data_IF_941675105873
#
_entry.id   IF_941675105873
#
_cell.length_a   1.000
_cell.length_b   1.000
_cell.length_c   1.000
_cell.angle_alpha   90.00
_cell.angle_beta   90.00
_cell.angle_gamma   90.00
#
_symmetry.space_group_name_H-M   'P 1'
#
loop_
_entity.id
_entity.type
_entity.pdbx_description
1 polymer ?
#
# COMPACT_ATOMS: atom_id res chain seq x y z
N UNK A 1 -30.30 -10.16 52.82
CA UNK A 1 -30.58 -8.04 52.54
C UNK A 1 -30.09 -7.60 50.91
N UNK A 2 -30.59 -6.42 50.94
CA UNK A 2 -29.71 -5.74 49.36
C UNK A 2 -28.58 -5.52 49.70
N UNK A 3 -27.14 -5.95 49.34
CA UNK A 3 -26.08 -5.36 49.37
C UNK A 3 -25.79 -4.20 49.54
N UNK A 4 -24.70 -3.74 50.22
CA UNK A 4 -24.00 -2.30 50.40
C UNK A 4 -24.21 -1.80 49.33
N UNK A 5 -23.93 -0.32 49.22
CA UNK A 5 -24.09 0.39 48.32
C UNK A 5 -22.52 0.03 47.76
N UNK A 6 -21.47 0.38 48.49
CA UNK A 6 -19.97 -0.18 48.57
C UNK A 6 -19.64 -1.70 47.39
N UNK A 7 -20.66 -2.09 47.73
CA UNK A 7 -20.45 -3.79 47.74
C UNK A 7 -21.30 -4.08 46.12
N UNK A 8 -22.09 -3.34 45.30
CA UNK A 8 -22.65 -3.23 44.34
C UNK A 8 -22.17 -2.40 43.31
N UNK A 9 -20.90 -1.32 44.14
CA UNK A 9 -20.07 -0.44 42.95
C UNK A 9 -18.92 -1.51 42.42
N UNK A 10 -18.90 -2.00 43.68
CA UNK A 10 -17.41 -2.92 43.37
C UNK A 10 -17.65 -3.85 42.80
N UNK A 11 -18.75 -4.47 42.67
CA UNK A 11 -19.15 -5.57 41.86
C UNK A 11 -19.50 -5.27 40.40
N UNK A 12 -20.09 -4.03 39.81
CA UNK A 12 -19.98 -3.43 38.89
C UNK A 12 -19.04 -2.94 38.26
N UNK A 13 -17.49 -2.70 38.87
CA UNK A 13 -16.31 -2.66 38.49
C UNK A 13 -15.83 -3.54 38.02
N UNK A 14 -15.91 -4.91 38.79
CA UNK A 14 -15.60 -6.51 38.20
C UNK A 14 -16.28 -6.51 36.97
N UNK A 15 -17.57 -6.32 36.75
CA UNK A 15 -17.98 -6.48 35.42
C UNK A 15 -17.24 -5.85 34.23
N UNK A 16 -17.46 -4.44 34.31
CA UNK A 16 -16.94 -3.36 33.28
C UNK A 16 -15.34 -4.19 33.41
N UNK A 17 -14.54 -4.29 33.72
CA UNK A 17 -13.46 -5.35 33.61
C UNK A 17 -13.34 -6.68 33.03
N UNK A 18 -14.64 -7.11 33.13
CA UNK A 18 -14.59 -8.51 32.47
C UNK A 18 -14.95 -8.23 31.26
N UNK A 19 -15.32 -6.73 31.05
CA UNK A 19 -16.32 -6.61 29.79
C UNK A 19 -15.24 -6.22 28.61
N UNK A 20 -13.76 -5.18 29.62
CA UNK A 20 -12.57 -4.94 28.90
C UNK A 20 -11.68 -6.00 28.31
N UNK A 21 -11.95 -7.08 29.08
CA UNK A 21 -10.51 -8.03 29.07
C UNK A 21 -11.42 -8.88 27.60
N UNK A 22 -13.02 -9.06 28.16
CA UNK A 22 -13.22 -9.78 26.43
C UNK A 22 -13.36 -9.30 25.39
N UNK A 23 -13.34 -7.60 25.49
CA UNK A 23 -13.01 -6.44 24.27
C UNK A 23 -11.99 -6.79 24.02
N UNK A 24 -10.77 -6.29 24.55
CA UNK A 24 -9.22 -6.71 24.11
C UNK A 24 -9.17 -8.54 23.97
N UNK A 25 -9.42 -9.69 23.94
CA UNK A 25 -9.68 -10.85 24.02
C UNK A 25 -9.97 -11.01 22.18
N UNK A 26 -11.29 -10.22 21.95
CA UNK A 26 -11.76 -9.77 20.38
C UNK A 26 -11.07 -9.44 19.67
N UNK A 27 -10.43 -8.19 20.31
CA UNK A 27 -9.53 -7.49 19.57
C UNK A 27 -8.53 -8.42 18.82
N UNK A 28 -7.37 -9.04 19.57
CA UNK A 28 -6.60 -10.40 19.53
C UNK A 28 -6.94 -11.37 18.34
N UNK A 29 -8.18 -11.91 18.53
CA UNK A 29 -8.83 -12.71 17.56
C UNK A 29 -9.13 -12.25 16.14
N UNK A 30 -9.35 -10.94 15.89
CA UNK A 30 -9.66 -10.33 14.81
C UNK A 30 -8.59 -10.42 13.93
N UNK A 31 -7.62 -9.77 14.64
CA UNK A 31 -5.89 -9.93 14.11
C UNK A 31 -5.63 -11.02 13.25
N UNK A 32 -6.18 -12.38 13.77
CA UNK A 32 -5.99 -13.90 13.61
C UNK A 32 -6.87 -14.20 12.25
N UNK A 33 -8.51 -13.65 12.66
CA UNK A 33 -9.27 -14.52 11.87
C UNK A 33 -10.13 -13.25 10.87
N UNK A 34 -9.62 -12.15 10.62
CA UNK A 34 -9.94 -10.87 9.36
C UNK A 34 -10.65 -9.94 10.20
N UNK A 35 -10.51 -8.91 9.67
CA UNK A 35 -11.14 -7.94 10.49
C UNK A 35 -12.27 -7.18 9.64
N UNK A 36 -13.33 -7.88 10.73
CA UNK A 36 -14.97 -6.55 10.01
C UNK A 36 -15.16 -5.40 10.91
N UNK A 37 -14.77 -4.01 10.33
CA UNK A 37 -14.76 -2.45 10.59
C UNK A 37 -16.23 -2.17 10.97
N UNK A 38 -16.83 -3.18 11.05
CA UNK A 38 -17.96 -2.55 12.09
C UNK A 38 -17.88 -3.69 13.44
N UNK A 39 -17.49 -4.73 13.33
CA UNK A 39 -17.43 -5.38 14.58
C UNK A 39 -15.85 -4.41 15.49
N UNK A 40 -15.17 -4.27 14.83
CA UNK A 40 -13.62 -3.34 15.39
C UNK A 40 -14.43 -2.07 15.92
N UNK A 41 -15.48 -1.61 15.24
CA UNK A 41 -16.09 0.01 15.93
C UNK A 41 -16.74 -0.61 16.95
N UNK A 42 -17.77 -1.82 17.37
CA UNK A 42 -18.54 -1.83 17.80
C UNK A 42 -17.60 -2.22 19.52
N UNK A 43 -16.60 -2.90 19.23
CA UNK A 43 -15.41 -3.03 20.42
C UNK A 43 -15.00 -1.98 21.15
N UNK A 44 -14.68 -0.88 20.22
CA UNK A 44 -13.87 0.52 20.60
C UNK A 44 -14.89 1.19 21.53
N UNK A 45 -16.44 1.04 20.89
CA UNK A 45 -17.33 2.01 21.39
C UNK A 45 -17.72 1.30 22.56
N UNK A 46 -17.35 0.16 22.88
CA UNK A 46 -18.01 -0.36 24.04
C UNK A 46 -16.96 -0.23 24.85
N UNK A 47 -15.09 -0.12 24.42
CA UNK A 47 -14.30 0.03 25.62
C UNK A 47 -14.61 2.20 25.97
N UNK A 48 -15.02 2.82 25.12
CA UNK A 48 -15.15 4.56 25.40
C UNK A 48 -16.28 3.98 26.67
N UNK A 49 -17.50 3.26 26.15
CA UNK A 49 -18.90 3.41 27.28
C UNK A 49 -18.18 2.71 28.37
N UNK A 50 -17.15 1.32 28.66
CA UNK A 50 -16.74 0.91 29.79
C UNK A 50 -16.62 2.36 30.66
N UNK A 51 -15.07 2.50 29.75
CA UNK A 51 -13.98 3.95 30.43
C UNK A 51 -14.86 4.95 31.08
N UNK A 52 -16.59 5.55 30.53
CA UNK A 52 -16.60 6.36 30.81
C UNK A 52 -17.69 6.02 31.90
N UNK A 53 -18.51 4.34 32.11
CA UNK A 53 -19.12 4.40 33.31
C UNK A 53 -18.67 4.11 34.84
N UNK A 54 -17.21 3.34 34.58
CA UNK A 54 -16.10 3.68 35.03
C UNK A 54 -15.76 4.91 35.98
N UNK A 55 -15.57 6.47 35.19
CA UNK A 55 -15.23 7.37 36.08
C UNK A 55 -16.46 8.13 36.44
N UNK A 56 -18.00 7.99 35.93
CA UNK A 56 -18.54 7.68 36.39
C UNK A 56 -19.20 7.55 38.21
N UNK A 57 -18.40 5.98 38.13
CA UNK A 57 -18.61 5.59 39.63
C UNK A 57 -17.58 6.03 40.80
N UNK A 58 -16.41 6.47 39.60
CA UNK A 58 -15.56 7.17 40.53
C UNK A 58 -16.61 8.69 41.23
N UNK A 59 -17.24 9.82 40.19
CA UNK A 59 -17.37 10.67 40.58
C UNK A 59 -18.92 10.29 41.88
N UNK A 60 -19.41 9.31 41.49
CA UNK A 60 -20.45 9.17 42.83
C UNK A 60 -19.89 8.38 43.82
N UNK A 61 -18.18 8.05 44.05
CA UNK A 61 -18.00 7.81 45.38
C UNK A 61 -17.08 8.66 46.15
N UNK A 62 -16.86 10.02 45.29
CA UNK A 62 -16.17 11.50 45.87
C UNK A 62 -16.54 12.23 47.03
N UNK A 63 -16.20 12.47 47.69
CA UNK A 63 -16.69 13.72 49.01
C UNK A 63 -17.14 15.14 48.44
N UNK A 64 -16.22 15.21 47.47
CA UNK A 64 -15.81 16.81 46.46
C UNK A 64 -16.63 16.90 45.14
N UNK A 65 -18.28 17.04 45.53
CA UNK A 65 -19.31 17.12 45.01
C UNK A 65 -19.07 18.28 43.33
N UNK A 66 -18.17 19.35 44.59
CA UNK A 66 -18.64 20.32 43.41
C UNK A 66 -17.08 20.79 42.42
N UNK A 67 -15.81 20.16 42.52
CA UNK A 67 -14.95 19.66 41.67
C UNK A 67 -15.18 18.42 40.71
N UNK A 68 -15.88 17.75 41.36
CA UNK A 68 -16.26 16.45 40.56
C UNK A 68 -17.05 16.39 39.30
N UNK A 69 -18.02 17.85 39.64
CA UNK A 69 -18.53 18.21 38.94
C UNK A 69 -18.64 18.98 37.73
N UNK A 70 -17.36 20.45 37.70
CA UNK A 70 -16.15 20.70 36.89
C UNK A 70 -15.28 19.83 36.08
N UNK A 71 -14.88 19.05 36.80
CA UNK A 71 -14.32 18.05 35.56
C UNK A 71 -15.19 17.19 34.74
N UNK A 72 -16.64 17.05 34.83
CA UNK A 72 -17.19 16.44 34.54
C UNK A 72 -17.73 17.11 33.35
N UNK A 73 -18.10 18.63 33.76
CA UNK A 73 -18.75 19.40 32.55
C UNK A 73 -17.52 19.46 31.48
N UNK A 74 -16.04 19.80 31.91
CA UNK A 74 -14.92 20.37 31.18
C UNK A 74 -14.81 18.70 30.22
N UNK A 75 -14.71 17.68 30.81
CA UNK A 75 -14.88 16.45 29.82
C UNK A 75 -16.20 16.35 28.96
N UNK A 76 -17.31 17.08 28.78
CA UNK A 76 -18.51 16.92 28.43
C UNK A 76 -18.42 17.99 27.09
N UNK A 77 -17.56 18.99 27.55
CA UNK A 77 -17.45 20.56 26.57
C UNK A 77 -16.35 20.01 25.85
N UNK A 78 -15.33 19.15 25.66
CA UNK A 78 -14.27 18.61 25.16
C UNK A 78 -14.90 17.61 24.14
N UNK A 79 -15.64 16.69 24.74
CA UNK A 79 -16.32 15.51 23.87
C UNK A 79 -17.49 15.78 22.76
N UNK A 80 -17.76 17.10 23.50
CA UNK A 80 -18.80 17.86 22.11
C UNK A 80 -17.87 18.66 21.48
N UNK A 81 -16.99 19.21 21.29
CA UNK A 81 -15.97 20.17 20.47
C UNK A 81 -15.15 18.79 19.88
N UNK A 82 -14.83 17.56 20.26
CA UNK A 82 -13.98 16.44 19.48
C UNK A 82 -15.26 16.07 18.62
N UNK A 83 -16.46 15.78 19.10
CA UNK A 83 -17.34 15.35 18.42
C UNK A 83 -17.84 16.24 16.81
N UNK A 84 -17.72 17.78 17.02
CA UNK A 84 -17.81 18.75 16.39
C UNK A 84 -16.26 18.22 15.20
N UNK A 85 -16.11 17.83 15.24
CA UNK A 85 -15.00 17.86 14.05
C UNK A 85 -15.39 16.94 13.39
N UNK A 86 -15.43 16.40 11.98
CA UNK A 86 -15.29 15.43 10.89
C UNK A 86 -13.52 14.51 11.06
N UNK A 87 -12.52 15.01 11.54
CA UNK A 87 -11.65 14.96 11.46
C UNK A 87 -10.90 13.90 12.00
N UNK A 88 -11.43 13.80 13.87
CA UNK A 88 -10.91 12.55 14.44
C UNK A 88 -11.56 11.42 13.85
N UNK A 89 -12.74 11.46 13.40
CA UNK A 89 -13.63 10.77 13.48
C UNK A 89 -12.97 9.57 12.04
N UNK A 90 -12.84 10.29 10.90
CA UNK A 90 -12.28 9.77 9.81
C UNK A 90 -10.32 9.80 10.21
N UNK A 91 -9.75 10.23 10.76
CA UNK A 91 -8.41 9.73 10.88
C UNK A 91 -8.32 8.50 11.88
N UNK A 92 -9.33 8.03 13.14
CA UNK A 92 -9.33 7.03 12.99
C UNK A 92 -9.80 5.77 12.30
N UNK A 93 -10.71 5.91 11.55
CA UNK A 93 -11.23 5.12 10.67
C UNK A 93 -9.86 4.61 9.21
N UNK A 94 -10.00 5.96 9.18
CA UNK A 94 -8.34 6.09 8.14
C UNK A 94 -7.38 5.42 8.36
N UNK A 95 -7.01 5.43 9.89
CA UNK A 95 -5.78 4.43 9.78
C UNK A 95 -5.79 3.50 10.22
N UNK A 96 -6.82 2.67 10.80
CA UNK A 96 -7.16 1.01 10.72
C UNK A 96 -6.98 1.09 8.92
N UNK A 97 -8.34 1.54 8.04
CA UNK A 97 -8.06 1.03 6.57
C UNK A 97 -6.66 1.25 5.85
N UNK A 98 -6.30 2.38 6.32
CA UNK A 98 -4.97 2.20 6.11
C UNK A 98 -3.72 1.18 6.06
N UNK A 99 -3.76 0.20 7.56
CA UNK A 99 -2.80 -0.18 8.68
C UNK A 99 -3.54 -1.58 7.36
N UNK A 100 -4.95 -2.35 7.55
CA UNK A 100 -5.54 -3.30 6.59
C UNK A 100 -5.05 -3.52 4.96
N UNK A 101 -5.09 -2.48 3.89
CA UNK A 101 -4.50 -1.89 2.85
C UNK A 101 -2.80 -2.59 2.44
N UNK A 102 -2.40 -1.99 3.58
CA UNK A 102 -1.31 -1.81 3.82
C UNK A 102 -0.55 -3.01 3.72
N UNK A 103 -1.42 -4.00 4.87
CA UNK A 103 -0.93 -5.63 5.36
C UNK A 103 -1.23 -6.45 3.92
N UNK A 104 -2.31 -6.09 3.57
CA UNK A 104 -2.47 -7.32 2.02
C UNK A 104 -1.89 -6.26 1.20
N UNK A 105 -1.12 -5.37 0.70
CA UNK A 105 -0.28 -4.69 -0.05
C UNK A 105 1.05 -5.38 0.57
N UNK A 106 1.19 -5.74 1.92
CA UNK A 106 2.86 -5.99 2.19
C UNK A 106 2.02 -7.58 2.21
N UNK A 107 1.43 -8.63 1.67
CA UNK A 107 1.21 -10.13 1.53
C UNK A 107 1.60 -10.35 0.12
N UNK A 108 1.32 -9.30 -0.64
CA UNK A 108 0.90 -9.73 -2.14
C UNK A 108 2.51 -8.58 -2.78
N UNK A 109 2.68 -8.20 -1.93
CA UNK A 109 4.78 -7.44 -2.00
C UNK A 109 5.44 -8.95 -1.87
N UNK A 110 5.42 -9.60 -0.83
CA UNK A 110 6.50 -10.55 -0.56
C UNK A 110 6.49 -12.02 -1.74
N UNK A 111 5.64 -11.80 -2.77
CA UNK A 111 6.03 -12.47 -4.02
C UNK A 111 6.48 -11.74 -4.70
N UNK A 112 7.18 -10.81 -4.61
CA UNK A 112 8.06 -9.99 -5.78
C UNK A 112 9.88 -10.39 -4.95
N UNK A 113 9.50 -10.33 -4.10
CA UNK A 113 11.12 -10.86 -2.96
C UNK A 113 11.38 -12.48 -3.02
N UNK A 114 12.70 -12.41 -4.09
CA UNK A 114 13.05 -13.68 -4.06
C UNK A 114 13.88 -14.20 -3.07
N UNK A 115 14.11 -15.13 -2.58
CA UNK A 115 15.14 -15.65 -1.53
C UNK A 115 15.70 -16.85 -2.11
N UNK A 116 15.06 -17.68 -3.38
CA UNK A 116 15.86 -18.82 -3.50
C UNK A 116 16.46 -18.52 -5.23
N UNK A 117 17.49 -19.35 -6.05
CA UNK A 117 17.89 -19.24 -6.93
C UNK A 117 16.56 -19.77 -7.85
N UNK A 118 15.70 -20.61 -7.43
CA UNK A 118 14.79 -20.97 -8.15
C UNK A 118 13.29 -19.67 -8.40
N UNK A 119 13.14 -19.36 -7.55
CA UNK A 119 12.38 -17.95 -7.22
C UNK A 119 13.00 -16.86 -8.06
N UNK A 120 14.43 -16.46 -8.17
CA UNK A 120 15.06 -15.74 -9.08
C UNK A 120 14.64 -16.20 -10.34
N UNK A 121 15.13 -17.04 -10.80
CA UNK A 121 14.72 -17.44 -12.61
C UNK A 121 13.46 -17.44 -12.64
N UNK A 122 12.34 -17.73 -11.92
CA UNK A 122 11.34 -17.56 -12.56
C UNK A 122 10.60 -16.00 -12.40
N UNK A 123 11.31 -15.37 -11.42
CA UNK A 123 11.06 -14.24 -11.77
C UNK A 123 12.04 -13.49 -13.01
N UNK A 124 12.71 -13.64 -12.94
CA UNK A 124 13.73 -12.93 -14.54
C UNK A 124 12.64 -13.84 -15.83
N UNK A 125 12.05 -15.11 -15.95
CA UNK A 125 11.28 -15.76 -17.21
C UNK A 125 9.68 -14.64 -16.59
N UNK A 126 8.86 -13.96 -15.86
CA UNK A 126 8.38 -13.41 -15.95
C UNK A 126 8.49 -12.14 -16.30
N UNK A 127 9.09 -11.61 -16.01
CA UNK A 127 10.17 -10.34 -16.09
C UNK A 127 10.18 -10.59 -17.85
N UNK A 128 10.99 -11.49 -18.66
CA UNK A 128 11.05 -11.70 -20.01
C UNK A 128 10.02 -11.74 -20.82
N UNK A 129 8.94 -12.32 -20.04
CA UNK A 129 7.36 -12.24 -20.97
C UNK A 129 6.46 -10.32 -20.59
N UNK A 130 7.13 -10.08 -19.97
CA UNK A 130 6.53 -8.64 -19.23
C UNK A 130 7.47 -7.65 -20.55
N UNK A 131 8.69 -7.91 -20.79
CA UNK A 131 9.54 -7.25 -21.66
C UNK A 131 8.52 -7.35 -23.23
N UNK A 132 8.04 -8.04 -23.67
CA UNK A 132 7.92 -8.71 -25.06
C UNK A 132 6.41 -7.74 -24.99
N UNK A 133 5.76 -7.81 -24.02
CA UNK A 133 4.58 -7.07 -23.80
C UNK A 133 5.10 -5.32 -23.62
N UNK A 134 6.35 -5.09 -23.01
CA UNK A 134 6.64 -3.64 -23.16
C UNK A 134 7.29 -2.98 -24.61
N UNK A 135 7.63 -4.15 -25.35
CA UNK A 135 8.44 -4.06 -26.94
C UNK A 135 7.04 -3.65 -27.34
N UNK A 136 6.02 -4.23 -27.58
CA UNK A 136 4.85 -4.08 -28.21
C UNK A 136 4.04 -2.75 -27.87
N UNK A 137 4.15 -2.25 -26.64
CA UNK A 137 3.57 -1.26 -26.14
C UNK A 137 4.49 -0.30 -26.89
N UNK A 138 5.41 0.06 -27.13
CA UNK A 138 6.16 1.17 -27.29
C UNK A 138 6.06 1.01 -28.78
N UNK A 139 6.03 -0.25 -29.33
CA UNK A 139 5.53 0.51 -30.86
C UNK A 139 4.13 0.96 -30.94
N UNK A 140 3.30 -0.08 -30.03
CA UNK A 140 1.83 0.60 -29.92
C UNK A 140 1.99 2.77 -29.62
N UNK A 141 2.98 3.04 -28.96
CA UNK A 141 2.88 4.17 -28.64
C UNK A 141 3.09 5.23 -30.02
N UNK A 142 4.53 4.72 -30.50
CA UNK A 142 4.92 5.50 -31.83
C UNK A 142 3.93 5.61 -32.70
N UNK A 143 3.21 4.80 -33.51
CA UNK A 143 1.92 4.23 -33.78
C UNK A 143 0.87 5.29 -33.45
N UNK A 144 0.10 5.57 -32.45
CA UNK A 144 -0.64 6.56 -31.75
C UNK A 144 0.22 7.78 -31.98
N UNK A 145 1.68 7.91 -31.58
CA UNK A 145 2.12 9.44 -31.85
C UNK A 145 1.93 9.88 -33.20
N UNK A 146 2.20 8.75 -34.10
CA UNK A 146 1.78 9.49 -36.27
C UNK A 146 0.39 10.14 -36.32
N UNK A 147 -0.34 10.03 -35.25
CA UNK A 147 -2.24 9.82 -36.07
C UNK A 147 -1.67 11.58 -35.32
N UNK A 148 -2.49 12.48 -36.07
CA UNK A 148 -2.12 13.53 -35.39
C UNK A 148 -3.86 14.22 -35.05
N UNK A 149 -3.63 13.69 -33.39
CA UNK A 149 -4.56 13.64 -32.49
C UNK A 149 -4.52 14.84 -31.77
N UNK A 150 -5.43 15.97 -30.87
CA UNK A 150 -5.28 16.72 -29.91
C UNK A 150 -4.62 16.17 -28.77
N UNK A 151 -3.89 17.45 -27.94
CA UNK A 151 -3.40 17.14 -27.10
C UNK A 151 -3.61 15.99 -25.94
N UNK A 152 -5.24 16.31 -26.09
CA UNK A 152 -5.80 15.08 -24.82
C UNK A 152 -5.90 13.91 -25.14
N UNK A 153 -6.34 14.01 -26.73
CA UNK A 153 -6.39 12.59 -27.11
C UNK A 153 -5.36 12.00 -27.72
N UNK A 154 -4.13 12.38 -27.58
CA UNK A 154 -2.95 12.18 -27.67
C UNK A 154 -2.28 11.16 -26.34
N UNK A 155 -3.08 11.86 -25.11
CA UNK A 155 -2.45 11.57 -23.95
C UNK A 155 -3.52 10.48 -23.63
N UNK A 156 -4.75 10.32 -24.23
CA UNK A 156 -5.93 9.62 -23.56
C UNK A 156 -5.28 8.02 -24.55
N UNK A 157 -5.42 8.04 -25.35
CA UNK A 157 -5.11 6.71 -26.31
C UNK A 157 -3.28 5.97 -25.43
N UNK A 158 -2.68 6.92 -25.39
CA UNK A 158 -1.53 6.52 -24.36
C UNK A 158 -1.78 6.01 -23.91
N UNK A 159 -2.46 6.57 -22.55
CA UNK A 159 -2.79 5.72 -21.57
C UNK A 159 -3.58 4.57 -21.52
N UNK A 160 -4.63 4.68 -22.65
CA UNK A 160 -5.29 3.19 -23.25
C UNK A 160 -4.07 1.80 -23.33
N UNK A 161 -3.23 2.56 -24.00
CA UNK A 161 -2.01 1.62 -24.87
C UNK A 161 -1.40 1.29 -23.45
N UNK A 162 -0.99 1.88 -22.58
CA UNK A 162 -0.43 1.77 -21.36
C UNK A 162 -0.89 0.41 -20.57
N UNK A 163 -2.68 1.18 -20.25
CA UNK A 163 -3.36 0.20 -19.34
C UNK A 163 -3.40 -1.08 -20.05
N UNK A 164 -4.06 -0.82 -20.80
CA UNK A 164 -4.16 -2.43 -21.79
C UNK A 164 -2.57 -3.15 -21.67
N UNK A 165 -1.53 -2.86 -21.90
CA UNK A 165 -0.56 -3.55 -21.59
C UNK A 165 0.02 -3.95 -20.20
N UNK A 166 -0.71 -3.34 -19.46
CA UNK A 166 -0.59 -3.94 -17.97
C UNK A 166 -1.53 -4.73 -17.22
N UNK A 167 -2.58 -4.77 -17.93
CA UNK A 167 -3.62 -5.97 -18.13
C UNK A 167 -3.37 -7.09 -18.29
N UNK A 168 -2.95 -7.02 -19.58
CA UNK A 168 -2.51 -7.89 -20.38
C UNK A 168 -0.99 -8.75 -19.54
N UNK A 169 -0.11 -7.89 -18.90
CA UNK A 169 0.96 -8.32 -17.81
C UNK A 169 0.37 -9.00 -17.12
N UNK A 170 -1.04 -8.83 -16.35
CA UNK A 170 -1.28 -8.68 -15.34
C UNK A 170 -2.27 -10.32 -15.36
N UNK A 171 -2.53 -10.34 -16.23
CA UNK A 171 -3.11 -11.27 -17.01
C UNK A 171 -2.56 -12.72 -16.86
N UNK A 172 -1.41 -12.48 -17.86
CA UNK A 172 -0.62 -13.44 -18.04
C UNK A 172 0.62 -13.99 -17.04
N UNK A 173 0.54 -13.09 -15.72
CA UNK A 173 0.97 -13.82 -14.65
C UNK A 173 2.37 -13.21 -14.97
N UNK A 174 2.79 -12.21 -15.51
CA UNK A 174 4.01 -11.68 -16.36
C UNK A 174 4.51 -10.72 -15.16
N UNK A 175 5.82 -9.93 -15.02
CA UNK A 175 5.84 -8.90 -14.00
C UNK A 175 6.75 -7.68 -15.15
N UNK A 176 6.75 -6.09 -14.64
CA UNK A 176 7.27 -5.33 -15.21
C UNK A 176 8.37 -4.77 -13.85
N UNK A 177 9.81 -4.68 -14.04
CA UNK A 177 10.50 -4.19 -13.13
C UNK A 177 9.61 -2.94 -12.35
N UNK A 178 9.20 -1.70 -12.87
CA UNK A 178 8.91 -0.87 -12.61
C UNK A 178 7.22 -0.57 -11.24
N UNK A 179 7.07 -1.86 -11.54
CA UNK A 179 6.00 -2.51 -10.44
C UNK A 179 6.39 -2.70 -8.95
N UNK A 180 7.38 -3.31 -9.39
CA UNK A 180 8.38 -3.87 -8.06
C UNK A 180 8.02 -3.32 -6.85
N UNK A 181 9.08 -1.67 -6.87
CA UNK A 181 9.27 -1.12 -5.77
C UNK A 181 7.70 -0.58 -5.56
N UNK A 182 6.52 0.09 -5.75
CA UNK A 182 5.47 -0.30 -5.08
C UNK A 182 4.91 -1.31 -4.13
N UNK A 183 5.17 -2.49 -4.91
CA UNK A 183 4.21 -3.83 -4.09
C UNK A 183 5.41 -4.31 -3.10
N UNK A 184 6.78 -3.64 -3.06
CA UNK A 184 7.57 -4.23 -1.99
C UNK A 184 7.36 -3.79 -1.10
N UNK A 185 7.44 -1.84 -1.09
CA UNK A 185 7.36 -0.90 0.26
C UNK A 185 6.81 -1.47 1.36
N UNK A 186 5.29 -1.73 1.40
CA UNK A 186 4.40 -2.03 2.02
C UNK A 186 5.20 -3.16 2.97
N UNK A 187 5.36 -4.74 2.25
CA UNK A 187 6.32 -5.59 2.66
C UNK A 187 7.38 -5.25 3.46
N UNK A 188 8.39 -4.39 2.82
CA UNK A 188 9.32 -4.08 3.90
C UNK A 188 9.02 -3.39 5.27
N UNK A 189 8.12 -2.61 5.24
CA UNK A 189 7.61 -1.72 6.03
C UNK A 189 6.53 -2.63 7.16
N UNK A 190 6.26 -3.60 6.88
CA UNK A 190 5.88 -4.52 8.00
C UNK A 190 6.98 -5.55 8.73
N UNK A 191 7.95 -5.67 8.06
CA UNK A 191 9.06 -6.46 8.57
C UNK A 191 9.60 -5.66 10.05
N UNK A 192 9.73 -4.06 9.24
CA UNK A 192 10.24 -3.42 10.45
C UNK A 192 9.26 -2.99 11.34
N UNK A 193 7.95 -3.04 11.25
CA UNK A 193 7.01 -2.72 12.72
C UNK A 193 7.12 -4.22 13.87
N UNK A 194 7.33 -5.38 12.93
CA UNK A 194 7.25 -6.62 14.02
C UNK A 194 8.41 -6.34 14.40
N UNK A 195 9.86 -5.86 14.51
CA UNK A 195 11.06 -5.99 15.24
C UNK A 195 10.58 -4.58 16.00
N UNK A 196 10.43 -4.78 17.24
CA UNK A 196 10.37 -3.31 18.51
C UNK A 196 11.80 -2.73 18.36
N UNK A 197 11.35 -1.41 17.81
CA UNK A 197 12.60 -0.69 17.40
C UNK A 197 13.43 -0.08 18.86
N UNK A 198 12.94 -0.48 19.73
CA UNK A 198 13.13 -0.41 21.04
C UNK A 198 14.60 -1.74 21.31
N UNK A 199 14.49 -2.72 21.08
CA UNK A 199 15.20 -3.71 21.17
C UNK A 199 15.38 -4.28 19.76
N UNK A 200 16.40 -2.95 18.91
CA UNK A 200 17.11 -3.48 17.54
C UNK A 200 18.14 -5.03 18.27
N UNK A 201 18.06 -5.95 18.60
CA UNK A 201 18.91 -6.83 18.70
C UNK A 201 19.52 -7.18 17.32
N UNK A 202 21.19 -7.68 17.08
CA UNK A 202 21.82 -7.78 16.12
C UNK A 202 21.22 -8.61 15.20
N UNK A 203 20.34 -9.75 15.84
CA UNK A 203 19.76 -10.42 14.56
C UNK A 203 18.50 -10.12 13.76
N UNK A 204 18.13 -9.32 14.59
CA UNK A 204 16.50 -8.36 13.76
C UNK A 204 17.05 -7.36 12.76
N UNK A 205 18.62 -6.86 13.15
CA UNK A 205 19.50 -5.96 11.97
C UNK A 205 19.62 -6.78 11.01
N UNK A 206 20.19 -8.33 11.36
CA UNK A 206 20.82 -9.35 10.09
C UNK A 206 20.06 -9.45 9.24
N UNK A 207 18.61 -9.74 9.74
CA UNK A 207 17.66 -10.24 9.02
C UNK A 207 17.14 -9.68 8.51
N UNK A 208 17.04 -7.75 8.17
CA UNK A 208 16.34 -6.77 7.64
C UNK A 208 17.36 -6.63 6.88
N UNK A 209 19.17 -6.70 6.91
CA UNK A 209 19.71 -6.40 5.73
C UNK A 209 19.72 -7.68 4.49
N UNK A 210 19.25 -8.85 4.72
CA UNK A 210 19.24 -9.51 3.72
C UNK A 210 17.92 -9.86 3.50
N UNK A 211 16.74 -9.36 4.08
CA UNK A 211 15.41 -9.07 3.17
C UNK A 211 15.86 -7.99 2.31
N UNK A 212 16.67 -6.84 2.96
CA UNK A 212 16.90 -6.01 1.41
C UNK A 212 18.28 -5.95 0.54
N UNK A 213 18.72 -7.26 0.81
CA UNK A 213 19.64 -8.03 0.02
C UNK A 213 18.88 -8.66 -1.23
N UNK A 214 17.64 -8.97 -0.40
CA UNK A 214 17.12 -10.20 -1.59
C UNK A 214 16.06 -9.75 -2.07
N UNK A 215 15.65 -8.59 -1.85
CA UNK A 215 14.32 -7.17 -2.72
C UNK A 215 15.47 -6.54 -3.57
N UNK A 216 17.20 -6.28 -3.57
CA UNK A 216 17.38 -6.00 -4.56
C UNK A 216 18.03 -6.96 -5.80
N UNK A 217 18.16 -7.75 -5.44
CA UNK A 217 17.90 -8.76 -6.26
C UNK A 217 17.18 -9.36 -7.09
N UNK A 218 16.05 -9.40 -6.77
CA UNK A 218 14.69 -9.53 -7.34
C UNK A 218 14.34 -8.41 -8.52
N UNK A 219 14.56 -6.60 -7.75
CA UNK A 219 15.05 -5.94 -8.78
C UNK A 219 15.57 -6.17 -9.71
N UNK A 220 17.02 -6.23 -9.41
CA UNK A 220 17.73 -6.85 -10.79
C UNK A 220 17.17 -7.58 -11.80
N UNK A 221 16.39 -8.95 -11.07
CA UNK A 221 15.87 -9.93 -11.87
C UNK A 221 15.18 -9.62 -13.18
N UNK A 222 14.01 -8.18 -12.18
CA UNK A 222 13.12 -7.52 -12.79
C UNK A 222 13.37 -6.59 -14.08
N UNK A 223 14.42 -5.67 -13.65
CA UNK A 223 15.29 -5.29 -14.96
C UNK A 223 15.80 -5.37 -15.82
N UNK A 224 16.99 -6.33 -16.01
CA UNK A 224 17.16 -7.25 -16.71
C UNK A 224 16.55 -8.05 -17.10
N UNK A 225 15.19 -8.98 -16.80
CA UNK A 225 14.73 -9.46 -17.41
C UNK A 225 13.91 -8.73 -18.61
N UNK A 226 13.68 -7.67 -18.37
CA UNK A 226 12.65 -6.80 -19.32
C UNK A 226 13.49 -5.89 -20.36
N UNK A 227 14.49 -5.99 -19.90
CA UNK A 227 15.99 -4.71 -21.20
C UNK A 227 16.12 -6.52 -22.04
N UNK A 228 16.67 -7.81 -21.28
CA UNK A 228 16.51 -8.45 -22.52
C UNK A 228 15.96 -8.76 -23.53
N UNK A 229 15.10 -8.73 -23.50
CA UNK A 229 13.52 -9.05 -24.11
C UNK A 229 13.55 -7.75 -25.04
N UNK A 230 13.00 -6.38 -24.54
CA UNK A 230 12.88 -5.49 -24.89
C UNK A 230 13.91 -4.92 -25.88
N UNK A 231 15.20 -5.05 -25.43
CA UNK A 231 16.04 -4.52 -26.56
C UNK A 231 16.23 -5.17 -27.97
N UNK A 232 16.38 -6.61 -27.82
CA UNK A 232 16.49 -7.43 -28.94
C UNK A 232 14.86 -7.23 -30.11
N UNK A 233 13.99 -7.31 -29.04
CA UNK A 233 12.74 -7.57 -29.75
C UNK A 233 12.66 -6.32 -31.40
N UNK A 234 12.83 -5.14 -29.72
CA UNK A 234 12.52 -3.74 -30.83
C UNK A 234 13.70 -3.19 -31.85
N UNK A 235 15.32 -4.08 -31.72
CA UNK A 235 15.97 -4.18 -32.75
C UNK A 235 15.84 -5.33 -33.96
N UNK A 236 15.29 -6.09 -33.19
CA UNK A 236 14.30 -7.39 -34.63
C UNK A 236 13.61 -6.57 -35.21
N UNK A 237 12.76 -5.96 -34.86
CA UNK A 237 11.46 -5.23 -35.69
C UNK A 237 11.81 -4.42 -36.43
N UNK A 238 12.70 -3.34 -36.14
CA UNK A 238 13.74 -2.51 -36.85
C UNK A 238 14.29 -2.81 -37.92
N UNK A 239 15.15 -3.93 -38.08
CA UNK A 239 15.82 -4.30 -38.72
C UNK A 239 14.88 -5.29 -40.09
N UNK A 240 13.51 -5.87 -39.34
CA UNK A 240 12.80 -6.58 -39.89
C UNK A 240 12.32 -5.39 -40.72
N UNK A 241 11.62 -4.11 -40.73
CA UNK A 241 11.04 -3.11 -41.16
C UNK A 241 12.06 -2.62 -41.75
N UNK A 242 13.29 -2.72 -42.01
CA UNK A 242 14.28 -1.84 -42.81
C UNK A 242 14.66 -2.81 -44.18
N UNK A 243 14.58 -4.25 -43.63
CA UNK A 243 14.97 -5.14 -44.94
C UNK A 243 13.52 -5.55 -45.40
N UNK A 244 12.14 -5.60 -45.04
CA UNK A 244 11.01 -5.75 -46.08
C UNK A 244 10.55 -3.97 -46.76
N UNK A 245 10.41 -3.02 -46.09
CA UNK A 245 10.15 -1.29 -46.55
C UNK A 245 10.85 -0.94 -47.03
N UNK A 246 12.65 -0.89 -46.82
CA UNK A 246 13.51 -0.26 -47.12
C UNK A 246 13.77 0.67 -46.19
N UNK A 247 12.77 1.16 -45.04
CA UNK A 247 12.37 1.91 -44.41
C UNK A 247 12.50 1.69 -42.75
N UNK A 248 12.83 2.39 -41.59
CA UNK A 248 13.08 2.04 -40.51
C UNK A 248 11.59 2.48 -40.16
N UNK A 249 10.79 1.77 -38.82
CA UNK A 249 10.08 1.91 -37.85
C UNK A 249 9.43 4.03 -37.47
N UNK A 250 10.91 4.06 -36.99
CA UNK A 250 10.98 5.76 -36.39
C UNK A 250 12.03 5.92 -37.13
N UNK A 251 11.76 7.06 -37.77
CA UNK A 251 12.93 8.24 -38.57
C UNK A 251 13.49 8.60 -37.87
N UNK A 252 15.02 8.59 -38.21
CA UNK A 252 16.13 9.52 -37.61
C UNK A 252 15.59 10.05 -36.66
N UNK A 253 14.59 11.41 -37.08
CA UNK A 253 14.29 12.65 -36.03
C UNK A 253 13.34 12.40 -35.09
N UNK A 254 12.82 11.69 -34.93
CA UNK A 254 11.86 11.30 -33.94
C UNK A 254 12.72 10.48 -32.79
N UNK A 255 13.72 9.37 -33.44
CA UNK A 255 14.56 8.83 -32.47
C UNK A 255 15.24 9.93 -31.52
N UNK A 256 15.75 11.31 -32.28
CA UNK A 256 16.68 12.09 -31.77
C UNK A 256 15.79 13.05 -30.87
N UNK A 257 14.51 13.41 -31.20
CA UNK A 257 13.62 14.21 -29.94
C UNK A 257 13.35 13.13 -29.01
N UNK A 258 12.82 11.69 -29.02
CA UNK A 258 13.16 10.86 -28.22
C UNK A 258 14.52 10.97 -26.87
N UNK A 259 15.41 10.76 -27.73
CA UNK A 259 16.33 10.96 -26.81
C UNK A 259 16.60 12.00 -26.17
N UNK A 260 16.42 13.16 -26.96
CA UNK A 260 16.18 14.16 -26.18
C UNK A 260 15.42 14.69 -25.02
N UNK A 261 13.80 13.88 -24.75
CA UNK A 261 13.14 14.06 -24.18
C UNK A 261 13.57 13.08 -22.88
N UNK A 262 13.89 12.16 -23.29
CA UNK A 262 14.11 11.16 -22.16
C UNK A 262 15.12 10.85 -21.84
N UNK A 263 16.12 12.32 -21.56
CA UNK A 263 17.81 12.71 -20.80
C UNK A 263 17.53 12.55 -19.30
N UNK A 264 18.13 11.97 -18.41
CA UNK A 264 18.59 12.03 -17.24
C UNK A 264 18.67 13.73 -16.77
N UNK A 265 19.31 14.70 -17.61
CA UNK A 265 19.95 15.84 -17.40
C UNK A 265 18.33 16.59 -17.46
N UNK A 266 17.27 16.11 -17.96
CA UNK A 266 15.87 16.50 -18.20
C UNK A 266 14.74 16.69 -17.05
N UNK A 267 13.75 16.74 -17.31
CA UNK A 267 12.87 16.78 -16.75
C UNK A 267 11.99 15.21 -16.29
N UNK A 268 12.75 14.42 -16.94
CA UNK A 268 12.35 12.53 -16.93
C UNK A 268 12.30 12.25 -15.21
N UNK A 269 13.60 12.84 -14.66
CA UNK A 269 13.51 12.09 -13.60
C UNK A 269 12.36 12.56 -12.67
N UNK A 270 12.04 14.05 -12.55
CA UNK A 270 11.22 14.13 -12.05
C UNK A 270 9.39 13.59 -12.42
N UNK A 271 9.47 13.25 -13.75
CA UNK A 271 8.50 12.52 -14.37
C UNK A 271 8.28 11.25 -14.17
N UNK A 272 9.51 10.13 -13.50
CA UNK A 272 9.59 9.13 -13.61
C UNK A 272 9.17 9.04 -11.60
N UNK A 273 9.97 9.96 -10.86
CA UNK A 273 9.22 10.07 -9.45
C UNK A 273 7.79 10.37 -9.19
N UNK A 274 7.44 10.93 -9.97
CA UNK A 274 5.87 11.12 -10.20
C UNK A 274 5.13 10.05 -10.67
N UNK A 275 5.48 9.58 -11.46
CA UNK A 275 5.00 7.91 -12.12
C UNK A 275 4.86 7.19 -10.94
N UNK A 276 6.10 7.38 -9.96
CA UNK A 276 6.30 6.02 -8.65
C UNK A 276 5.25 6.13 -7.77
N UNK A 277 4.91 7.82 -7.66
CA UNK A 277 4.00 8.34 -6.21
C UNK A 277 2.21 7.75 -7.09
N UNK A 278 2.17 7.88 -8.30
CA UNK A 278 0.89 7.24 -8.75
C UNK A 278 0.89 5.69 -9.05
N UNK A 279 1.90 5.38 -9.08
CA UNK A 279 2.01 3.68 -8.90
C UNK A 279 1.81 2.92 -7.79
N UNK A 280 2.14 3.50 -6.48
CA UNK A 280 1.90 3.71 -5.36
C UNK A 280 0.42 4.00 -4.98
N UNK A 281 -0.29 5.16 -5.29
CA UNK A 281 -1.14 5.90 -5.15
C UNK A 281 -2.15 4.32 -5.43
N UNK A 282 -1.88 3.89 -6.89
CA UNK A 282 -2.76 2.94 -7.66
C UNK A 282 -3.08 1.43 -6.90
N UNK A 283 -1.39 1.24 -6.27
CA UNK A 283 -1.59 0.05 -5.40
C UNK A 283 -2.53 -0.08 -4.12
N UNK A 284 -2.66 1.35 -3.47
CA UNK A 284 -3.45 1.51 -1.97
C UNK A 284 -4.65 1.20 -2.59
N UNK A 285 -5.32 1.61 -3.76
CA UNK A 285 -6.31 1.52 -4.46
C UNK A 285 -7.03 0.26 -4.49
N UNK A 286 -6.41 -0.65 -5.29
CA UNK A 286 -6.25 -1.65 -5.65
C UNK A 286 -6.82 -2.92 -4.39
N UNK A 287 -5.97 -2.21 -3.43
CA UNK A 287 -5.84 -3.09 -1.86
C UNK A 287 -7.49 -2.75 -1.49
N UNK A 288 -7.63 -1.33 -1.51
CA UNK A 288 -9.20 -1.40 -1.06
C UNK A 288 -9.87 -1.62 -1.75
N UNK A 289 -9.99 -2.08 -2.93
CA UNK A 289 -11.01 -2.27 -3.77
C UNK A 289 -11.50 -3.91 -3.60
N UNK A 290 -10.21 -4.84 -3.62
CA UNK A 290 -10.03 -5.86 -3.00
C UNK A 290 -10.57 -6.16 -1.56
N UNK A 291 -11.21 -5.19 -0.59
CA UNK A 291 -11.15 -5.70 0.66
C UNK A 291 -12.92 -5.34 0.71
#
# INVERSE_FOLDING_TARGET
>A
GPASLPAQVQALRTLLQDCRCAADTVHQHLEAYGISVDLVFQVEQLRERTERIDALLDHLGSLDAAQELQWLLVRLADGVQTRRGLGPLFAHHYSMLARKVAERSAETGEHYITRSRAEWFDMLRRACGGGLVIAGTTFGKFALGAIAFSAFWAGFWAGVNYAASFVLIQLMHWTVATKQPAMTAPAMAARLHGSRLDALDDVAVEGFVDEVAHLIRSQFAGIVGNLAVVAPVVLAVQAMAWWLAGAPVLSAAEARDTLEKLTLLGPTAAYAAFTGVLLFASSLIAGWVEN
#
